data_IF_592483040245
#
_entry.id   IF_592483040245
#
_cell.length_a   1.000
_cell.length_b   1.000
_cell.length_c   1.000
_cell.angle_alpha   90.00
_cell.angle_beta   90.00
_cell.angle_gamma   90.00
#
_symmetry.space_group_name_H-M   'P 1'
#
loop_
_entity.id
_entity.type
_entity.pdbx_description
1 polymer ?
#
# COMPACT_ATOMS: atom_id res chain seq x y z
N UNK A 1 10.02 -14.13 -11.94
CA UNK A 1 9.66 -12.53 -11.34
C UNK A 1 10.62 -11.15 -10.92
N UNK A 2 10.00 -10.00 -11.69
CA UNK A 2 11.24 -9.11 -12.04
C UNK A 2 10.79 -8.04 -11.36
N UNK A 3 11.59 -6.82 -10.88
CA UNK A 3 11.70 -6.37 -9.96
C UNK A 3 10.30 -5.56 -9.32
N UNK A 4 9.65 -4.88 -11.11
CA UNK A 4 8.46 -4.14 -11.03
C UNK A 4 7.49 -5.16 -10.37
N UNK A 5 7.41 -6.67 -10.71
CA UNK A 5 6.44 -7.84 -10.55
C UNK A 5 6.72 -8.12 -8.72
N UNK A 6 7.60 -7.86 -8.38
CA UNK A 6 8.24 -7.94 -6.84
C UNK A 6 7.15 -6.66 -6.34
N UNK A 7 7.60 -5.58 -6.49
CA UNK A 7 7.22 -4.35 -6.17
C UNK A 7 5.26 -4.01 -6.00
N UNK A 8 4.83 -4.35 -7.57
CA UNK A 8 3.33 -4.89 -6.90
C UNK A 8 3.16 -5.81 -5.85
N UNK A 9 3.58 -6.95 -6.11
CA UNK A 9 2.94 -7.40 -4.87
C UNK A 9 2.96 -6.74 -3.12
N UNK A 10 4.49 -6.14 -3.08
CA UNK A 10 4.31 -5.38 -2.32
C UNK A 10 3.12 -3.93 -2.03
N UNK A 11 3.06 -3.21 -3.06
CA UNK A 11 1.94 -2.45 -3.11
C UNK A 11 0.88 -2.84 -2.88
N UNK A 12 0.44 -4.18 -3.32
CA UNK A 12 -1.11 -5.02 -3.14
C UNK A 12 -0.76 -5.50 -1.85
N UNK A 13 0.36 -5.96 -1.17
CA UNK A 13 -0.04 -6.40 0.12
C UNK A 13 -0.01 -5.04 1.52
N UNK A 14 0.17 -3.73 0.63
CA UNK A 14 0.34 -2.58 1.32
C UNK A 14 -1.38 -2.00 1.44
N UNK A 15 -2.04 -2.13 0.43
CA UNK A 15 -3.00 -1.83 0.13
C UNK A 15 -4.09 -2.97 0.69
N UNK A 16 -3.91 -4.38 0.67
CA UNK A 16 -4.23 -5.46 1.52
C UNK A 16 -4.47 -4.85 3.46
N UNK A 17 -3.14 -4.14 3.91
CA UNK A 17 -3.24 -4.06 5.19
C UNK A 17 -3.84 -2.67 5.82
N UNK A 18 -3.29 -1.63 4.50
CA UNK A 18 -4.60 -0.90 4.85
C UNK A 18 -6.20 -0.98 5.04
N UNK A 19 -6.74 -1.69 3.92
CA UNK A 19 -8.16 -1.70 4.20
C UNK A 19 -8.63 -2.56 5.24
N UNK A 20 -7.70 -3.83 5.76
CA UNK A 20 -7.67 -3.79 6.99
C UNK A 20 -7.63 -3.82 8.77
N UNK A 21 -6.82 -2.12 8.44
CA UNK A 21 -6.50 -1.43 9.56
C UNK A 21 -7.92 -0.71 9.40
N UNK A 22 -8.79 -0.54 7.76
CA UNK A 22 -9.59 0.82 8.03
C UNK A 22 -10.73 -0.02 8.49
N UNK A 23 -10.65 -1.38 8.26
CA UNK A 23 -12.11 -2.40 9.05
C UNK A 23 -12.02 -2.26 10.41
N UNK A 24 -10.47 -2.24 10.52
CA UNK A 24 -10.96 -2.46 12.34
C UNK A 24 -11.04 -1.39 13.20
N UNK A 25 -10.87 -0.37 12.33
CA UNK A 25 -10.93 0.78 12.78
C UNK A 25 -12.96 1.33 13.09
N UNK A 26 -13.48 0.67 12.13
CA UNK A 26 -15.09 0.13 12.10
C UNK A 26 -15.55 -0.41 12.85
N UNK A 27 -14.70 -1.30 12.81
CA UNK A 27 -15.19 -2.31 13.70
C UNK A 27 -15.04 -2.52 15.11
N UNK A 28 -13.98 -1.67 15.64
CA UNK A 28 -13.73 -1.70 17.18
C UNK A 28 -14.65 -0.52 17.78
N UNK A 29 -15.03 -0.36 18.96
CA UNK A 29 -15.98 0.68 19.97
C UNK A 29 -14.91 1.35 21.04
N UNK A 30 -13.51 0.93 20.76
CA UNK A 30 -12.51 1.74 21.53
C UNK A 30 -12.00 3.10 20.99
N UNK A 31 -12.29 4.33 21.02
CA UNK A 31 -11.89 5.21 20.61
C UNK A 31 -10.52 5.88 20.63
N UNK A 32 -9.42 5.15 21.39
CA UNK A 32 -8.38 5.31 21.21
C UNK A 32 -7.52 4.17 20.41
N UNK A 33 -8.33 2.91 20.21
CA UNK A 33 -7.83 1.89 19.10
C UNK A 33 -8.29 2.72 17.60
N UNK A 34 -9.53 3.29 17.47
CA UNK A 34 -9.90 3.79 16.04
C UNK A 34 -9.10 4.60 15.85
N UNK A 35 -8.84 5.27 16.54
CA UNK A 35 -7.40 6.42 16.38
C UNK A 35 -6.39 5.73 15.28
N UNK A 36 -5.90 5.00 16.12
CA UNK A 36 -4.37 4.25 15.98
C UNK A 36 -4.97 4.03 14.43
N UNK A 37 -5.90 3.28 14.45
CA UNK A 37 -6.06 2.61 13.13
C UNK A 37 -6.37 3.25 12.10
N UNK A 38 -6.95 4.27 12.10
CA UNK A 38 -7.02 5.23 11.05
C UNK A 38 -5.68 6.00 11.14
N UNK A 39 -4.57 6.26 11.97
CA UNK A 39 -3.52 6.60 11.66
C UNK A 39 -3.03 5.64 10.62
N UNK A 40 -2.64 4.75 11.36
CA UNK A 40 -1.93 3.93 11.08
C UNK A 40 -2.54 3.57 9.16
N UNK A 41 -3.53 3.24 8.76
CA UNK A 41 -4.28 3.28 7.73
C UNK A 41 -3.49 4.35 6.62
N UNK A 42 -4.19 5.93 7.18
CA UNK A 42 -3.40 6.63 6.83
C UNK A 42 -1.85 7.07 6.33
N UNK A 43 -1.18 6.23 6.76
CA UNK A 43 0.77 6.26 6.85
C UNK A 43 0.75 5.36 5.96
N UNK A 44 -0.10 3.86 5.75
CA UNK A 44 0.53 3.19 5.04
C UNK A 44 -0.42 3.68 3.48
N UNK A 45 -0.92 4.22 3.43
CA UNK A 45 -1.73 4.79 2.05
C UNK A 45 -0.40 6.09 1.70
N UNK A 46 0.18 6.79 2.52
CA UNK A 46 1.49 7.48 2.28
C UNK A 46 2.44 6.92 2.04
N UNK A 47 2.72 5.49 2.25
CA UNK A 47 4.20 4.56 2.02
C UNK A 47 3.37 3.88 0.66
N UNK A 48 2.45 3.72 0.54
CA UNK A 48 1.64 2.98 -1.14
C UNK A 48 2.24 4.40 -1.90
N UNK A 49 1.72 5.81 -1.88
CA UNK A 49 1.64 6.77 -2.44
C UNK A 49 3.08 6.94 -2.84
N UNK A 50 3.94 6.74 -2.40
CA UNK A 50 5.56 7.27 -2.33
C UNK A 50 6.22 6.22 -3.37
N UNK A 51 5.73 4.84 -3.28
CA UNK A 51 6.04 3.65 -3.85
C UNK A 51 5.83 4.07 -5.46
N UNK A 52 4.26 4.18 -6.04
CA UNK A 52 3.80 4.13 -6.57
C UNK A 52 4.49 4.69 -8.11
N UNK A 53 5.21 6.21 -7.67
CA UNK A 53 5.76 6.50 -8.89
C UNK A 53 6.93 5.92 -8.99
N UNK A 54 7.75 4.91 -8.16
CA UNK A 54 9.14 4.18 -8.07
C UNK A 54 8.69 3.24 -8.92
N UNK A 55 7.82 2.24 -8.81
CA UNK A 55 6.53 1.43 -9.61
C UNK A 55 7.22 1.72 -10.94
N UNK A 56 6.37 2.87 -11.49
CA UNK A 56 6.30 3.32 -12.63
C UNK A 56 7.41 3.41 -13.59
N UNK A 57 8.38 4.24 -12.78
CA UNK A 57 9.90 4.31 -12.88
C UNK A 57 10.60 2.69 -13.43
N UNK A 58 10.57 2.21 -12.52
CA UNK A 58 10.62 0.22 -12.60
C UNK A 58 10.14 -0.22 -14.08
N UNK A 59 9.15 0.02 -13.85
CA UNK A 59 8.00 -0.60 -14.91
C UNK A 59 8.73 0.43 -16.43
N UNK A 60 8.82 1.15 -16.44
CA UNK A 60 9.58 2.06 -18.04
C UNK A 60 11.36 1.56 -18.04
N UNK A 61 11.55 0.66 -17.15
CA UNK A 61 13.38 0.76 -17.39
C UNK A 61 13.23 -1.03 -17.71
N UNK A 62 12.43 -2.02 -17.49
CA UNK A 62 11.90 -3.13 -17.79
C UNK A 62 11.37 -4.05 -19.00
N UNK A 63 12.13 -3.82 -20.07
CA UNK A 63 12.01 -4.02 -21.76
C UNK A 63 10.88 -5.26 -22.17
N UNK A 64 10.29 -5.62 -21.13
CA UNK A 64 8.50 -6.42 -20.92
C UNK A 64 7.75 -5.53 -20.89
N UNK A 65 7.57 -4.05 -20.40
CA UNK A 65 6.29 -3.15 -20.09
C UNK A 65 6.98 -2.23 -21.17
N UNK A 66 7.65 -2.16 -22.50
CA UNK A 66 8.17 -0.96 -23.16
C UNK A 66 7.37 -1.46 -24.51
N UNK A 67 6.62 -2.36 -24.89
CA UNK A 67 5.91 -2.99 -25.81
C UNK A 67 4.86 -1.84 -26.38
#
# INVERSE_FOLDING_TARGET
>A
MTVAAKMKQTVAGLKSAQASLETFALETENQQAKQLFQQMATQTQSIVDGLEPRLQEIEQEEPQYKQ
#
